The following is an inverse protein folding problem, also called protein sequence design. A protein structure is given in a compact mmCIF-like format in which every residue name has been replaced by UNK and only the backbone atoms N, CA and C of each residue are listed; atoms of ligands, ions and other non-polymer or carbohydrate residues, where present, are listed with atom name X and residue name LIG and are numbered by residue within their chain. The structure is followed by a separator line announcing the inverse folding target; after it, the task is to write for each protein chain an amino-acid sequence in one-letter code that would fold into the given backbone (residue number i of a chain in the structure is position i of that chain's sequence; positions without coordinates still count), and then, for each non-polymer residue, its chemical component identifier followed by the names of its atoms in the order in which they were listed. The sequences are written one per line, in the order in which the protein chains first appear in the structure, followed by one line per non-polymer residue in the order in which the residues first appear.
data_IF_498016333833
#
_entry.id   IF_498016333833
#
_cell.length_a   1.000
_cell.length_b   1.000
_cell.length_c   1.000
_cell.angle_alpha   90.00
_cell.angle_beta   90.00
_cell.angle_gamma   90.00
#
_symmetry.space_group_name_H-M   'P 1'
#
loop_
_entity.id
_entity.type
_entity.pdbx_description
1 polymer ?
#
# COMPACT_ATOMS: atom_id res chain seq x y z
N UNK A 1 -19.93 63.89 20.58
CA UNK A 1 -20.62 62.89 19.73
C UNK A 1 -19.24 63.06 18.88
N UNK A 2 -18.61 61.31 18.28
CA UNK A 2 -17.71 61.28 17.51
C UNK A 2 -17.52 59.99 17.95
N UNK A 3 -17.88 58.48 17.48
CA UNK A 3 -17.73 57.17 18.37
C UNK A 3 -16.73 56.98 16.69
N UNK A 4 -15.33 56.67 17.36
CA UNK A 4 -15.08 55.60 16.16
C UNK A 4 -14.92 54.15 16.32
N UNK A 5 -15.81 53.45 15.45
CA UNK A 5 -15.70 51.78 16.24
C UNK A 5 -14.90 50.88 14.70
N UNK A 6 -14.06 50.35 16.00
CA UNK A 6 -13.21 49.42 15.73
C UNK A 6 -13.15 48.73 14.50
N UNK A 7 -11.96 48.40 13.90
CA UNK A 7 -12.00 47.88 12.56
C UNK A 7 -12.41 45.94 11.83
N UNK A 8 -13.04 46.16 11.18
CA UNK A 8 -13.44 44.78 11.18
C UNK A 8 -12.08 44.01 10.31
N UNK A 9 -11.72 43.48 11.32
CA UNK A 9 -10.85 41.91 10.97
C UNK A 9 -11.44 40.65 10.11
N UNK A 10 -11.14 41.14 8.44
CA UNK A 10 -11.13 39.80 7.81
C UNK A 10 -10.41 38.63 8.45
N UNK A 11 -11.20 37.86 9.11
CA UNK A 11 -11.14 36.58 9.25
C UNK A 11 -10.91 35.75 7.99
N UNK A 12 -9.53 35.68 7.48
CA UNK A 12 -9.40 34.58 5.78
C UNK A 12 -9.49 33.49 6.41
N UNK A 13 -11.05 32.46 6.77
CA UNK A 13 -10.56 31.24 7.05
C UNK A 13 -10.10 30.36 5.88
N UNK A 14 -8.59 30.15 5.81
CA UNK A 14 -8.26 29.43 5.16
C UNK A 14 -8.21 27.81 5.75
N UNK A 15 -9.38 27.45 5.00
CA UNK A 15 -10.20 26.03 5.11
C UNK A 15 -8.69 24.84 4.81
N UNK A 16 -8.19 24.57 5.36
CA UNK A 16 -7.09 23.39 5.36
C UNK A 16 -7.31 21.65 5.03
N UNK A 17 -7.67 21.85 3.34
CA UNK A 17 -7.85 20.73 3.21
C UNK A 17 -6.76 20.03 3.48
N UNK A 18 -6.83 19.11 4.87
CA UNK A 18 -5.83 18.38 4.95
C UNK A 18 -6.55 16.79 4.49
N UNK A 19 -5.78 16.63 3.31
CA UNK A 19 -6.42 14.84 2.74
C UNK A 19 -6.42 14.27 3.72
N UNK A 20 -7.34 13.27 3.78
CA UNK A 20 -7.71 12.24 4.59
C UNK A 20 -6.78 11.00 4.12
N UNK A 21 -5.50 11.64 3.69
CA UNK A 21 -4.28 9.95 3.91
C UNK A 21 -4.39 9.39 4.74
N UNK A 22 -4.31 8.16 4.81
CA UNK A 22 -4.05 7.36 6.02
C UNK A 22 -2.91 7.15 6.32
N UNK A 23 -2.03 7.39 7.54
CA UNK A 23 -0.73 6.95 7.91
C UNK A 23 -0.21 5.45 7.66
N UNK A 24 0.36 5.05 6.93
CA UNK A 24 0.79 4.17 6.23
C UNK A 24 2.51 3.42 6.99
N UNK A 25 2.74 2.15 6.87
CA UNK A 25 4.21 1.66 7.68
C UNK A 25 4.42 0.75 6.27
N UNK A 26 5.24 0.68 6.23
CA UNK A 26 5.37 -0.26 4.94
C UNK A 26 5.88 -1.52 5.96
N UNK A 27 5.09 -2.74 5.54
CA UNK A 27 5.74 -4.22 6.08
C UNK A 27 6.49 -5.51 5.42
N UNK A 28 6.06 -5.21 3.99
CA UNK A 28 6.90 -6.26 2.98
C UNK A 28 7.23 -5.14 1.95
N UNK A 29 8.18 -4.94 0.87
CA UNK A 29 8.54 -5.22 -0.45
C UNK A 29 8.81 -6.01 -1.28
N UNK A 30 7.81 -5.77 -2.39
CA UNK A 30 8.19 -7.46 -3.21
C UNK A 30 8.01 -6.72 -4.45
N UNK A 31 9.31 -7.61 -5.22
CA UNK A 31 9.53 -6.98 -6.89
C UNK A 31 9.11 -8.56 -7.38
N UNK A 32 8.75 -7.84 -8.88
CA UNK A 32 8.30 -9.14 -9.62
C UNK A 32 9.69 -9.73 -10.67
N UNK A 33 10.03 -10.57 -10.62
CA UNK A 33 10.86 -10.60 -11.58
C UNK A 33 11.03 -11.35 -13.29
N UNK A 34 8.98 -11.02 -13.69
CA UNK A 34 9.08 -11.08 -14.94
C UNK A 34 8.62 -9.25 -15.55
N UNK A 35 10.52 -8.95 -16.01
CA UNK A 35 10.18 -7.62 -16.19
C UNK A 35 9.49 -7.19 -17.30
N UNK A 36 8.52 -8.35 -18.45
CA UNK A 36 8.28 -8.39 -19.77
C UNK A 36 6.44 -7.47 -19.14
N UNK A 37 5.91 -7.14 -17.82
CA UNK A 37 4.88 -6.71 -17.10
C UNK A 37 4.99 -5.46 -16.79
N UNK A 38 3.60 -4.25 -16.86
CA UNK A 38 3.86 -3.31 -16.32
C UNK A 38 4.21 -3.20 -14.85
N UNK A 39 3.56 -4.46 -13.95
CA UNK A 39 3.92 -3.97 -12.84
C UNK A 39 5.13 -4.63 -12.17
N UNK A 40 5.71 -3.92 -11.48
CA UNK A 40 7.60 -3.92 -11.27
C UNK A 40 7.85 -4.68 -9.80
N UNK A 41 6.92 -4.03 -8.77
CA UNK A 41 7.27 -4.23 -7.56
C UNK A 41 5.47 -3.74 -6.67
N UNK A 42 5.69 -4.35 -6.09
CA UNK A 42 4.62 -3.98 -4.49
C UNK A 42 5.35 -3.63 -3.36
N UNK A 43 4.53 -2.51 -2.42
CA UNK A 43 4.38 -2.79 -1.38
C UNK A 43 3.33 -2.98 -0.86
N UNK A 44 3.42 -3.34 0.53
CA UNK A 44 2.45 -3.80 1.66
C UNK A 44 2.34 -3.20 2.69
N UNK A 45 1.83 -2.49 3.27
CA UNK A 45 1.47 -1.01 4.31
C UNK A 45 0.13 -1.90 5.34
N UNK A 46 0.66 -1.49 6.77
CA UNK A 46 -0.12 -1.44 7.28
C UNK A 46 -0.62 -0.23 7.76
N UNK A 47 -1.60 0.01 7.74
CA UNK A 47 -2.74 1.67 7.67
C UNK A 47 -3.67 1.78 8.84
N UNK A 48 -3.65 3.47 8.90
CA UNK A 48 -4.63 3.75 10.02
C UNK A 48 -4.99 5.24 9.96
N UNK A 49 -6.09 5.29 9.66
CA UNK A 49 -6.96 7.38 9.84
C UNK A 49 -6.71 7.41 11.22
N UNK A 50 -6.34 8.56 11.35
CA UNK A 50 -5.91 9.00 12.59
C UNK A 50 -6.00 8.34 13.93
N UNK A 51 -7.11 7.84 14.94
CA UNK A 51 -7.24 7.19 15.71
C UNK A 51 -7.72 5.77 15.51
N UNK A 52 -8.16 5.39 14.01
CA UNK A 52 -9.04 4.16 13.92
C UNK A 52 -8.49 3.01 13.71
N UNK A 53 -9.25 2.20 12.99
CA UNK A 53 -8.72 0.67 13.53
C UNK A 53 -7.45 0.50 12.43
N UNK A 54 -6.66 -0.11 12.55
CA UNK A 54 -5.69 -1.10 11.61
C UNK A 54 -6.02 -1.73 10.41
N UNK A 55 -5.98 -1.09 8.87
CA UNK A 55 -6.00 -2.22 8.20
C UNK A 55 -4.53 -2.22 7.01
N UNK A 56 -5.09 -2.72 6.07
CA UNK A 56 -3.96 -2.88 5.26
C UNK A 56 -4.15 -3.02 4.30
N UNK A 57 -2.66 -2.44 3.39
CA UNK A 57 -3.13 -1.82 1.82
C UNK A 57 -1.76 -2.36 0.87
N UNK A 58 -2.03 -2.58 -0.27
CA UNK A 58 -1.12 -2.78 -1.42
C UNK A 58 -0.84 -1.91 -2.15
N UNK A 59 -0.15 -1.29 -2.02
CA UNK A 59 0.73 -0.14 -3.27
C UNK A 59 1.24 -0.98 -4.73
N UNK A 60 0.17 -1.03 -5.36
CA UNK A 60 1.08 -1.48 -6.72
C UNK A 60 1.80 -0.58 -8.01
N UNK A 61 3.02 -0.64 -7.87
CA UNK A 61 3.63 0.15 -8.76
C UNK A 61 3.62 -0.45 -10.68
N UNK A 62 3.48 0.76 -10.98
CA UNK A 62 3.49 0.01 -12.58
C UNK A 62 4.65 0.92 -13.20
N UNK A 63 5.74 0.44 -14.22
CA UNK A 63 5.87 0.99 -14.93
C UNK A 63 5.66 0.84 -16.51
N UNK A 64 5.10 2.01 -17.15
CA UNK A 64 4.15 1.71 -18.69
C UNK A 64 4.70 2.46 -19.39
N UNK A 65 5.43 2.25 -20.26
CA UNK A 65 6.32 3.15 -21.49
C UNK A 65 7.46 4.17 -20.46
N UNK A 66 8.11 3.77 -19.78
CA UNK A 66 8.48 4.80 -18.90
C UNK A 66 7.81 5.61 -17.79
N UNK A 67 7.07 5.51 -17.96
CA UNK A 67 6.21 6.30 -16.81
C UNK A 67 5.54 5.48 -15.70
N UNK A 68 6.27 6.03 -14.57
CA UNK A 68 6.22 5.29 -12.90
C UNK A 68 4.31 5.91 -13.03
N UNK A 69 3.45 5.22 -12.23
CA UNK A 69 2.60 5.70 -11.72
C UNK A 69 1.80 4.26 -10.07
N UNK A 70 1.17 4.57 -9.30
CA UNK A 70 0.61 3.80 -8.89
C UNK A 70 -0.52 4.19 -7.96
N UNK A 71 -0.94 2.56 -7.43
CA UNK A 71 -2.32 2.96 -7.06
C UNK A 71 -2.42 1.68 -5.34
N UNK A 72 -3.07 2.08 -4.65
CA UNK A 72 -3.44 1.29 -3.64
C UNK A 72 -4.92 0.49 -3.46
N UNK A 73 -5.04 -0.71 -2.89
CA UNK A 73 -5.57 -1.86 -2.98
C UNK A 73 -6.01 -1.77 -1.30
N UNK A 74 -6.93 -1.68 -0.58
CA UNK A 74 -7.18 -2.24 0.86
C UNK A 74 -7.52 -3.50 0.87
N UNK A 75 -6.89 -4.34 1.66
CA UNK A 75 -7.21 -5.61 1.41
C UNK A 75 -7.16 -6.18 2.80
N UNK A 76 -7.85 -7.47 2.86
CA UNK A 76 -7.72 -8.21 4.18
C UNK A 76 -6.38 -8.83 4.83
N UNK A 77 -5.88 -9.02 5.71
CA UNK A 77 -5.01 -10.18 5.93
C UNK A 77 -5.45 -11.31 6.35
N UNK A 78 -5.21 -12.57 5.83
CA UNK A 78 -5.43 -13.68 6.02
C UNK A 78 -4.31 -14.38 6.78
N UNK A 79 -4.04 -14.99 8.40
CA UNK A 79 -2.45 -15.63 8.64
C UNK A 79 -3.41 -16.53 8.94
N UNK A 80 -2.15 -18.21 8.36
CA UNK A 80 -2.36 -19.29 8.13
C UNK A 80 -1.32 -19.79 8.71
N UNK A 81 -0.96 -20.92 9.80
CA UNK A 81 0.11 -21.69 10.41
C UNK A 81 0.75 -21.16 11.17
N UNK A 82 0.11 -20.03 12.14
CA UNK A 82 0.85 -19.27 13.15
C UNK A 82 1.34 -18.14 12.41
N UNK A 83 0.98 -17.42 11.30
CA UNK A 83 2.01 -16.67 10.53
C UNK A 83 3.01 -16.92 9.59
N UNK A 84 3.17 -18.04 9.19
CA UNK A 84 4.27 -18.87 8.41
C UNK A 84 3.73 -18.50 6.78
N UNK A 85 2.57 -18.44 6.62
CA UNK A 85 1.77 -18.30 5.28
C UNK A 85 0.86 -16.62 5.92
N UNK A 86 1.43 -15.76 5.06
CA UNK A 86 0.40 -14.63 5.05
C UNK A 86 -0.46 -14.00 3.53
N UNK A 87 -1.32 -13.91 3.87
CA UNK A 87 -2.59 -13.59 2.53
C UNK A 87 -2.76 -11.97 2.57
N UNK A 88 -2.66 -11.29 1.97
CA UNK A 88 -3.29 -10.39 1.53
C UNK A 88 -3.89 -10.00 0.55
N UNK A 89 -5.33 -10.15 0.97
CA UNK A 89 -6.26 -10.38 -0.33
C UNK A 89 -7.65 -9.51 -0.30
N UNK A 90 -8.51 -9.54 -1.44
CA UNK A 90 -9.88 -9.02 -1.31
C UNK A 90 -10.50 -10.46 -2.39
N UNK A 91 -10.35 -11.49 -2.04
CA UNK A 91 -10.41 -12.70 -3.12
C UNK A 91 -10.06 -12.54 -4.40
N UNK A 92 -10.28 -11.56 -5.34
CA UNK A 92 -9.54 -11.86 -6.60
C UNK A 92 -8.60 -11.38 -6.98
N UNK A 93 -7.75 -10.32 -6.19
CA UNK A 93 -6.57 -9.86 -5.89
C UNK A 93 -6.12 -10.24 -4.61
N UNK A 94 -4.93 -10.81 -4.72
CA UNK A 94 -3.91 -11.57 -3.71
C UNK A 94 -2.56 -11.27 -3.73
N UNK A 95 -2.00 -11.21 -2.70
CA UNK A 95 -0.42 -11.21 -2.43
C UNK A 95 -0.44 -12.73 -1.58
N UNK A 96 0.23 -13.36 -1.71
CA UNK A 96 0.59 -14.57 -0.82
C UNK A 96 2.28 -15.27 -0.25
N UNK A 97 2.61 -14.25 0.80
CA UNK A 97 3.72 -14.66 1.62
C UNK A 97 4.02 -16.20 2.06
N UNK A 98 4.82 -16.60 1.90
CA UNK A 98 5.09 -17.86 2.19
C UNK A 98 6.40 -17.60 3.20
N UNK A 99 6.38 -17.39 4.40
CA UNK A 99 7.48 -17.17 5.67
C UNK A 99 8.30 -18.60 6.08
N UNK A 100 7.95 -19.50 5.51
CA UNK A 100 8.44 -20.69 5.99
C UNK A 100 9.86 -20.63 5.93
N UNK A 101 10.35 -20.46 4.88
CA UNK A 101 12.12 -20.54 4.35
C UNK A 101 11.87 -19.16 3.70
N UNK A 102 13.35 -18.70 4.12
CA UNK A 102 13.83 -17.39 3.69
C UNK A 102 15.01 -17.62 2.53
N UNK A 103 15.15 -17.12 1.76
CA UNK A 103 16.78 -17.55 0.90
C UNK A 103 17.55 -16.45 1.77
N UNK A 104 19.14 -17.02 1.20
CA UNK A 104 20.28 -15.93 1.77
C UNK A 104 20.00 -14.54 1.80
N UNK A 105 19.59 -13.82 1.10
CA UNK A 105 19.19 -12.77 0.98
C UNK A 105 17.74 -11.83 2.00
N UNK A 106 17.25 -12.92 2.85
CA UNK A 106 16.15 -12.93 3.70
C UNK A 106 14.92 -12.82 2.55
N UNK A 107 14.94 -13.09 1.35
CA UNK A 107 13.61 -13.11 0.95
C UNK A 107 12.62 -14.11 0.95
N UNK A 108 11.37 -14.04 0.81
CA UNK A 108 10.30 -15.03 0.99
C UNK A 108 9.85 -15.43 -0.75
N UNK A 109 9.46 -16.17 -0.83
CA UNK A 109 8.57 -16.82 -1.89
C UNK A 109 7.56 -16.41 -2.21
N UNK A 110 7.02 -15.96 -3.15
CA UNK A 110 5.70 -14.77 -3.07
C UNK A 110 4.82 -15.34 -4.43
N UNK A 111 3.25 -15.66 -4.19
CA UNK A 111 2.01 -15.32 -5.46
C UNK A 111 1.71 -14.06 -5.17
N UNK A 112 1.43 -13.35 -7.09
CA UNK A 112 0.62 -12.70 -6.83
C UNK A 112 -0.46 -12.25 -8.12
N UNK A 113 -1.57 -12.48 -7.48
CA UNK A 113 -2.72 -12.09 -8.42
C UNK A 113 -2.97 -10.81 -8.69
N UNK A 114 -2.98 -10.22 -9.65
CA UNK A 114 -3.73 -8.95 -10.22
C UNK A 114 -3.77 -8.86 -11.01
N UNK A 115 -5.73 -8.86 -10.80
CA UNK A 115 -6.73 -8.68 -12.46
C UNK A 115 -6.18 -7.91 -13.18
N UNK A 116 -6.23 -6.57 -12.79
CA UNK A 116 -5.94 -5.45 -13.79
C UNK A 116 -5.07 -5.40 -14.63
N UNK A 117 -3.88 -6.23 -14.64
CA UNK A 117 -2.61 -6.70 -15.23
C UNK A 117 -2.17 -7.29 -15.76
N UNK A 118 -3.33 -8.59 -16.20
CA UNK A 118 -3.59 -10.19 -15.84
C UNK A 118 -2.45 -10.77 -15.67
N UNK A 119 -1.92 -10.65 -14.34
CA UNK A 119 -0.86 -11.25 -13.05
C UNK A 119 -1.61 -12.45 -12.47
N UNK A 120 -1.05 -13.40 -12.94
CA UNK A 120 -0.93 -14.72 -11.81
C UNK A 120 -0.23 -15.51 -11.72
N UNK A 121 1.14 -15.09 -10.86
CA UNK A 121 2.61 -15.77 -10.89
C UNK A 121 3.02 -16.04 -9.54
N UNK A 122 3.92 -16.92 -9.27
CA UNK A 122 5.09 -16.93 -8.43
C UNK A 122 6.50 -16.51 -8.55
N UNK A 123 6.41 -15.45 -9.63
CA UNK A 123 7.48 -14.69 -10.17
C UNK A 123 7.84 -13.75 -9.07
N UNK A 124 7.47 -13.66 -8.08
CA UNK A 124 7.47 -12.91 -6.92
C UNK A 124 8.55 -13.00 -5.81
N UNK A 125 9.29 -11.95 -4.71
CA UNK A 125 10.12 -12.50 -4.25
C UNK A 125 9.86 -11.16 -3.12
N UNK A 126 9.33 -11.12 -1.85
CA UNK A 126 9.09 -10.24 -0.86
C UNK A 126 10.39 -10.19 -0.12
N UNK A 127 10.54 -8.84 0.74
CA UNK A 127 11.78 -9.21 1.80
C UNK A 127 10.91 -8.23 3.53
N UNK A 128 11.04 -8.33 4.44
CA UNK A 128 10.31 -7.69 5.17
C UNK A 128 11.16 -6.20 5.15
N UNK A 129 10.18 -5.26 5.58
CA UNK A 129 11.14 -4.01 5.97
C UNK A 129 11.76 -3.94 7.47
#
# INVERSE_FOLDING_TARGET
MKKIIIPILSLITVSTFASLDPKREPIYKCVHYDVSKFVDSLTIYQSRHGRGDIFHEVQVHVVKYGVESSYFKKVNLISKYGGKIQEFTTGNFRVKIDRVRKDADKHFATFARIPKYKIHSRDWSCKDY
#
